data_IF_833984816498
#
_entry.id   IF_833984816498
#
_cell.length_a   1.000
_cell.length_b   1.000
_cell.length_c   1.000
_cell.angle_alpha   90.00
_cell.angle_beta   90.00
_cell.angle_gamma   90.00
#
_symmetry.space_group_name_H-M   'P 1'
#
loop_
_entity.id
_entity.type
_entity.pdbx_description
1 polymer ?
#
# COMPACT_ATOMS: atom_id res chain seq x y z
N UNK A 1 -3.58 13.88 -5.36
CA UNK A 1 -2.55 12.89 -5.92
C UNK A 1 -2.93 11.33 -5.18
N UNK A 2 -3.51 10.57 -6.20
CA UNK A 2 -3.34 9.37 -5.48
C UNK A 2 -2.19 8.34 -5.30
N UNK A 3 -1.89 7.94 -4.76
CA UNK A 3 -0.90 6.87 -4.71
C UNK A 3 -1.83 5.03 -4.56
N UNK A 4 -1.64 4.40 -5.65
CA UNK A 4 -1.99 2.98 -5.73
C UNK A 4 -0.85 1.81 -5.71
N UNK A 5 -0.81 1.46 -4.43
CA UNK A 5 0.13 0.58 -4.35
C UNK A 5 -0.12 -1.17 -5.02
N UNK A 6 0.97 -1.57 -5.98
CA UNK A 6 0.78 -2.82 -5.97
C UNK A 6 0.75 -4.30 -5.48
N UNK A 7 0.46 -5.16 -5.48
CA UNK A 7 0.44 -6.34 -5.25
C UNK A 7 1.32 -6.81 -5.57
N UNK A 8 2.79 -7.07 -4.64
CA UNK A 8 4.07 -7.59 -5.59
C UNK A 8 4.81 -8.10 -4.53
N UNK A 9 6.24 -8.08 -5.22
CA UNK A 9 7.15 -9.03 -4.43
C UNK A 9 7.70 -8.55 -3.05
N UNK A 10 7.63 -8.86 -2.27
CA UNK A 10 7.74 -8.81 -0.84
C UNK A 10 6.40 -7.89 0.03
N UNK A 11 5.60 -7.25 -0.60
CA UNK A 11 4.71 -6.66 -0.47
C UNK A 11 5.19 -5.88 -0.10
N UNK A 12 6.37 -4.55 -0.49
CA UNK A 12 6.93 -3.60 -0.27
C UNK A 12 5.88 -2.45 0.05
N UNK A 13 4.99 -2.34 -1.65
CA UNK A 13 4.40 -0.99 -1.66
C UNK A 13 3.43 -1.16 -0.32
N UNK A 14 2.34 -1.94 -0.50
CA UNK A 14 1.89 -2.19 0.80
C UNK A 14 2.34 -1.77 2.37
N UNK A 15 3.09 -2.45 2.58
CA UNK A 15 4.11 -2.26 4.00
C UNK A 15 4.10 -0.54 3.81
N UNK A 16 4.53 0.13 2.36
CA UNK A 16 5.35 1.88 2.85
C UNK A 16 4.04 2.15 2.81
N UNK A 17 2.51 1.45 2.84
CA UNK A 17 1.15 2.34 2.45
C UNK A 17 1.03 2.07 4.10
N UNK A 18 1.55 1.56 4.60
CA UNK A 18 1.17 1.54 6.16
C UNK A 18 2.19 2.12 6.80
N UNK A 19 2.93 2.16 6.37
CA UNK A 19 4.24 3.33 7.03
C UNK A 19 3.57 4.76 7.12
N UNK A 20 2.91 4.89 5.52
CA UNK A 20 2.68 6.68 5.58
C UNK A 20 1.31 6.67 6.11
N UNK A 21 0.39 5.94 6.08
CA UNK A 21 -1.14 5.89 7.13
C UNK A 21 -0.93 6.41 8.68
N UNK A 22 0.02 5.42 9.19
CA UNK A 22 -0.06 5.47 10.15
C UNK A 22 1.11 6.55 11.14
N UNK A 23 1.93 6.89 10.50
CA UNK A 23 2.86 8.05 10.65
C UNK A 23 2.09 9.13 10.46
N UNK A 24 1.36 9.73 9.10
CA UNK A 24 1.04 10.82 8.58
C UNK A 24 -0.37 10.87 9.80
N UNK A 25 -0.96 9.67 10.10
CA UNK A 25 -2.83 9.79 10.58
C UNK A 25 -3.27 10.31 9.99
N UNK A 26 -3.47 9.49 8.06
CA UNK A 26 -4.41 9.40 7.17
C UNK A 26 -5.73 8.49 7.67
N UNK A 27 -6.53 9.42 7.20
CA UNK A 27 -8.24 9.16 7.54
C UNK A 27 -8.81 7.59 6.96
N UNK A 28 -9.42 6.58 7.11
CA UNK A 28 -10.30 5.52 6.38
C UNK A 28 -11.16 6.74 5.71
N UNK A 29 -11.63 6.94 4.95
CA UNK A 29 -12.52 7.39 4.00
C UNK A 29 -13.08 6.30 3.42
N UNK A 30 -12.72 5.22 2.64
CA UNK A 30 -13.70 3.97 2.09
C UNK A 30 -13.43 2.93 2.21
N UNK A 31 -14.12 2.02 1.87
CA UNK A 31 -14.28 0.49 1.80
C UNK A 31 -14.44 0.38 0.01
N UNK A 32 -13.45 -0.29 -0.60
CA UNK A 32 -13.36 -0.73 -1.81
C UNK A 32 -13.17 -1.60 -2.37
N UNK A 33 -13.76 -2.50 -1.44
CA UNK A 33 -13.81 -4.30 -1.90
C UNK A 33 -14.78 -4.91 -3.33
N UNK A 34 -14.91 -5.36 -3.73
CA UNK A 34 -15.33 -6.10 -5.08
C UNK A 34 -14.90 -7.34 -5.36
N UNK A 35 -15.79 -8.16 -6.27
CA UNK A 35 -15.81 -9.24 -6.49
C UNK A 35 -14.13 -9.88 -7.18
N UNK A 36 -13.19 -8.92 -7.35
CA UNK A 36 -12.00 -9.14 -8.54
C UNK A 36 -10.68 -8.99 -7.12
N UNK A 37 -11.27 -9.05 -6.12
CA UNK A 37 -10.31 -9.24 -4.95
C UNK A 37 -10.66 -10.24 -3.63
N UNK A 38 -9.49 -10.79 -3.59
CA UNK A 38 -9.75 -12.13 -1.82
C UNK A 38 -9.98 -11.62 -1.33
N UNK A 39 -11.18 -11.85 -0.28
CA UNK A 39 -11.94 -10.86 0.76
C UNK A 39 -10.84 -11.47 2.38
N UNK A 40 -11.16 -10.41 2.48
CA UNK A 40 -10.28 -9.81 3.87
C UNK A 40 -11.11 -8.92 4.90
N UNK A 41 -10.68 -9.89 5.94
CA UNK A 41 -11.89 -9.30 7.05
C UNK A 41 -10.64 -8.87 8.56
N UNK A 42 -10.79 -7.91 9.18
CA UNK A 42 -9.62 -7.80 10.59
C UNK A 42 -9.83 -6.56 11.10
N UNK A 43 -9.28 -6.69 12.63
CA UNK A 43 -8.88 -5.21 12.83
C UNK A 43 -8.59 -4.29 12.35
N UNK A 44 -9.14 -2.84 12.16
CA UNK A 44 -8.20 -1.85 12.34
C UNK A 44 -6.92 -1.49 13.25
N UNK A 45 -5.99 -1.06 12.06
CA UNK A 45 -4.40 -1.01 13.03
C UNK A 45 -4.20 0.17 13.81
N UNK A 46 -3.69 0.36 14.32
CA UNK A 46 -3.39 1.48 14.96
C UNK A 46 -1.56 1.70 15.49
N UNK A 47 -1.14 2.86 15.69
CA UNK A 47 0.52 3.04 16.57
C UNK A 47 0.23 2.76 17.76
N UNK A 48 1.23 1.24 17.82
CA UNK A 48 1.67 1.17 19.70
C UNK A 48 2.22 2.12 20.41
N UNK A 49 1.61 2.48 21.15
CA UNK A 49 1.84 2.84 22.58
C UNK A 49 3.67 3.19 22.66
N UNK A 50 3.95 3.95 23.25
CA UNK A 50 5.71 4.33 23.04
C UNK A 50 6.08 3.66 24.49
N UNK A 51 5.09 3.07 25.55
CA UNK A 51 5.71 2.46 26.46
C UNK A 51 5.67 0.74 26.39
N UNK A 52 5.14 0.42 24.64
CA UNK A 52 5.25 -0.60 25.15
C UNK A 52 4.07 -1.49 25.36
N UNK A 53 2.49 -0.89 26.24
CA UNK A 53 1.61 -1.39 26.48
C UNK A 53 0.70 -1.31 25.39
N UNK A 54 0.19 -2.74 25.16
CA UNK A 54 -1.32 -3.12 24.28
C UNK A 54 -2.34 -2.19 24.82
N UNK A 55 -3.00 -1.33 24.28
CA UNK A 55 -4.31 -0.46 24.45
C UNK A 55 -4.46 -1.47 23.57
N UNK A 56 -5.13 -2.56 24.51
CA UNK A 56 -5.82 -3.35 23.67
C UNK A 56 -7.25 -2.57 23.89
N UNK A 57 -7.97 -2.46 22.91
CA UNK A 57 -9.22 -1.68 22.97
C UNK A 57 -10.16 -3.26 23.04
N UNK A 58 -10.16 -3.72 23.96
CA UNK A 58 -10.92 -4.82 25.15
C UNK A 58 -12.16 -3.59 24.24
N UNK A 59 -13.54 -4.58 24.00
CA UNK A 59 -14.37 -4.40 23.60
C UNK A 59 -15.11 -3.39 24.64
N UNK A 60 -15.32 -2.52 24.60
CA UNK A 60 -16.29 -1.82 25.70
C UNK A 60 -17.47 -2.06 25.85
N UNK A 61 -17.81 -2.88 27.49
CA UNK A 61 -18.92 -2.97 27.95
C UNK A 61 -19.73 -2.11 27.94
N UNK A 62 -21.35 -2.57 27.43
CA UNK A 62 -22.01 -1.13 27.22
C UNK A 62 -22.34 -0.32 28.39
N UNK A 63 -21.66 -0.23 29.34
CA UNK A 63 -22.05 0.24 30.81
C UNK A 63 -21.24 1.78 30.77
N UNK A 64 -19.74 2.11 30.53
CA UNK A 64 -18.92 3.29 30.79
C UNK A 64 -19.12 4.35 29.39
N UNK A 65 -20.05 4.31 28.44
CA UNK A 65 -20.72 4.97 27.18
C UNK A 65 -21.71 5.90 27.62
N UNK A 66 -21.17 6.48 28.89
CA UNK A 66 -22.53 7.51 28.66
C UNK A 66 -21.73 8.68 29.45
N UNK A 67 -21.05 9.46 28.33
CA UNK A 67 -20.59 11.33 28.78
C UNK A 67 -19.71 10.96 27.43
N UNK A 68 -20.21 11.91 26.45
CA UNK A 68 -19.33 12.65 25.40
C UNK A 68 -19.35 11.77 23.89
N UNK A 69 -20.28 11.18 24.13
CA UNK A 69 -20.74 10.24 22.63
C UNK A 69 -21.41 10.97 21.54
N UNK A 70 -20.83 12.11 20.81
CA UNK A 70 -21.13 12.46 19.75
C UNK A 70 -20.46 11.32 18.35
N UNK A 71 -20.84 10.06 19.06
CA UNK A 71 -20.51 9.34 17.93
C UNK A 71 -20.65 9.63 16.68
N UNK A 72 -19.46 9.56 15.42
CA UNK A 72 -19.08 9.91 14.30
C UNK A 72 -19.87 8.17 13.78
N UNK A 73 -21.24 8.17 13.43
CA UNK A 73 -22.00 7.23 12.98
C UNK A 73 -21.28 6.23 11.61
N UNK A 74 -20.47 7.26 11.06
CA UNK A 74 -19.93 6.69 9.99
C UNK A 74 -18.30 6.22 9.74
N UNK A 75 -18.12 6.31 11.51
CA UNK A 75 -16.47 5.74 11.27
C UNK A 75 -16.22 4.26 10.81
N UNK A 76 -15.52 4.29 10.30
CA UNK A 76 -15.00 2.74 9.42
C UNK A 76 -14.08 2.09 10.81
N UNK A 77 -14.92 1.19 11.30
CA UNK A 77 -14.59 0.52 12.70
C UNK A 77 -13.56 -1.17 12.16
N UNK A 78 -13.62 -1.61 10.80
CA UNK A 78 -12.83 -2.92 10.58
C UNK A 78 -11.66 -2.64 9.09
N UNK A 79 -10.63 -3.10 9.17
CA UNK A 79 -9.96 -3.30 7.82
C UNK A 79 -10.61 -4.36 6.87
N UNK A 80 -11.17 -4.25 5.58
CA UNK A 80 -11.55 -5.14 4.40
C UNK A 80 -9.99 -5.24 3.46
N UNK A 81 -10.50 -5.79 2.41
CA UNK A 81 -9.58 -5.71 1.49
C UNK A 81 -8.91 -4.81 0.70
N UNK A 82 -9.29 -3.54 0.50
CA UNK A 82 -9.04 -2.51 -0.53
C UNK A 82 -10.12 -1.07 0.89
N UNK A 83 -8.74 -0.29 1.16
CA UNK A 83 -9.51 0.74 1.66
C UNK A 83 -8.66 1.93 1.15
N UNK A 84 -9.60 3.09 1.06
CA UNK A 84 -8.99 4.91 0.66
C UNK A 84 -8.77 5.57 1.60
N UNK A 85 -7.71 5.85 2.01
CA UNK A 85 -7.20 6.89 2.94
C UNK A 85 -7.05 8.56 2.51
N UNK A 86 -6.95 9.44 3.41
CA UNK A 86 -7.00 10.50 2.24
C UNK A 86 -6.53 11.33 4.02
N UNK A 87 -5.84 12.36 3.69
CA UNK A 87 -4.77 13.29 4.51
C UNK A 87 -4.79 14.72 3.45
N UNK A 88 -5.43 15.77 3.42
CA UNK A 88 -5.73 17.01 2.74
C UNK A 88 -5.92 16.46 1.35
N UNK A 89 -5.17 16.57 0.32
CA UNK A 89 -4.94 16.38 -1.55
C UNK A 89 -4.37 15.55 -1.13
N UNK A 90 -3.54 14.32 -0.35
CA UNK A 90 -3.10 13.39 -0.92
C UNK A 90 -4.08 12.00 -0.31
N UNK A 91 -4.26 11.05 -1.56
CA UNK A 91 -5.17 9.50 -1.24
C UNK A 91 -3.76 8.72 -1.27
N UNK A 92 -4.18 7.79 -0.21
CA UNK A 92 -3.74 6.26 -0.19
C UNK A 92 -4.82 5.04 -0.75
N UNK A 93 -4.18 4.44 -1.53
CA UNK A 93 -5.00 3.06 -1.43
C UNK A 93 -4.33 1.91 -0.18
N UNK A 94 -4.79 1.49 0.61
CA UNK A 94 -3.99 0.07 1.38
C UNK A 94 -4.91 -1.02 0.48
N UNK A 95 -4.26 -2.13 0.70
CA UNK A 95 -4.50 -3.54 -0.27
C UNK A 95 -3.96 -4.57 0.70
N UNK A 96 -4.75 -5.27 1.36
CA UNK A 96 -4.52 -6.57 2.55
C UNK A 96 -4.11 -7.75 1.65
N UNK A 97 -5.24 -7.57 0.01
CA UNK A 97 -5.25 -9.23 -0.16
C UNK A 97 -5.01 -8.84 -1.69
N UNK A 98 -4.58 -9.86 -2.41
CA UNK A 98 -3.95 -10.04 -4.03
C UNK A 98 -5.85 -9.65 -4.62
N UNK A 99 -5.46 -9.15 -5.92
CA UNK A 99 -6.83 -9.38 -6.47
C UNK A 99 -6.84 -10.91 -7.26
N UNK A 100 -7.76 -11.50 -7.30
CA UNK A 100 -7.90 -12.87 -8.41
C UNK A 100 -6.76 -12.90 -9.01
N UNK A 101 -6.55 -14.46 -9.23
CA UNK A 101 -5.59 -14.94 -10.13
C UNK A 101 -6.19 -14.53 -11.59
N UNK A 102 -5.33 -13.57 -12.40
CA UNK A 102 -6.30 -13.65 -13.64
C UNK A 102 -7.04 -12.32 -13.46
N UNK A 103 -7.86 -11.64 -12.35
CA UNK A 103 -8.50 -10.71 -12.43
C UNK A 103 -8.11 -8.62 -12.07
N UNK A 104 -6.83 -8.86 -12.48
CA UNK A 104 -6.28 -7.28 -12.45
C UNK A 104 -6.75 -6.41 -13.12
N UNK A 105 -6.75 -6.93 -14.11
CA UNK A 105 -7.52 -6.12 -14.72
C UNK A 105 -8.83 -5.28 -14.72
N UNK A 106 -10.29 -6.48 -14.85
CA UNK A 106 -11.46 -6.08 -13.59
C UNK A 106 -11.30 -5.15 -12.62
N UNK A 107 -10.35 -5.86 -11.74
CA UNK A 107 -10.35 -5.07 -10.40
C UNK A 107 -9.71 -3.77 -10.79
N UNK A 108 -8.48 -3.37 -11.71
CA UNK A 108 -8.36 -2.01 -11.75
C UNK A 108 -9.31 -1.19 -12.32
N UNK A 109 -10.00 -1.86 -13.47
CA UNK A 109 -10.95 -0.67 -13.73
C UNK A 109 -12.07 -0.45 -12.95
N UNK A 110 -12.93 -1.46 -12.47
CA UNK A 110 -13.57 -1.32 -10.95
C UNK A 110 -13.41 -0.02 -10.12
N UNK A 111 -11.86 -0.09 -10.26
CA UNK A 111 -10.82 0.98 -8.71
C UNK A 111 -11.33 1.97 -9.59
N UNK A 112 -10.56 2.03 -10.62
CA UNK A 112 -10.45 3.47 -11.35
C UNK A 112 -11.77 3.82 -11.71
N UNK A 113 -12.78 3.37 -12.00
CA UNK A 113 -13.94 3.44 -12.01
C UNK A 113 -14.74 4.48 -10.60
N UNK A 114 -14.21 3.92 -9.37
CA UNK A 114 -14.93 4.85 -8.59
C UNK A 114 -14.89 6.18 -8.39
N UNK A 115 -16.16 6.88 -7.74
CA UNK A 115 -15.90 7.93 -7.65
C UNK A 115 -15.06 8.82 -6.80
N UNK A 116 -15.12 8.33 -6.10
CA UNK A 116 -13.99 9.01 -5.00
C UNK A 116 -12.75 8.88 -4.98
N UNK A 117 -11.86 7.68 -5.93
CA UNK A 117 -11.15 7.13 -6.88
C UNK A 117 -10.86 8.41 -7.71
N UNK A 118 -11.46 8.66 -8.89
CA UNK A 118 -11.65 9.63 -9.71
C UNK A 118 -11.47 11.00 -8.81
N UNK A 119 -12.10 11.35 -8.12
CA UNK A 119 -11.73 12.87 -7.37
C UNK A 119 -10.82 12.69 -6.56
N UNK A 120 -9.90 11.65 -6.29
CA UNK A 120 -8.50 11.69 -5.94
C UNK A 120 -7.72 12.00 -6.66
N UNK A 121 -7.98 11.26 -8.40
CA UNK A 121 -6.87 11.57 -9.06
C UNK A 121 -7.49 12.92 -10.12
N UNK A 122 -8.27 13.64 -10.24
CA UNK A 122 -8.77 14.65 -10.39
C UNK A 122 -7.92 16.12 -9.68
N UNK A 123 -6.86 16.37 -9.86
CA UNK A 123 -6.20 18.06 -9.15
C UNK A 123 -6.02 18.68 -10.28
N UNK A 124 -6.30 20.24 -9.49
CA UNK A 124 -5.76 21.44 -10.45
C UNK A 124 -4.89 21.39 -11.41
N UNK A 125 -3.87 20.45 -10.93
CA UNK A 125 -2.66 20.61 -11.83
C UNK A 125 -2.26 18.80 -12.75
N UNK A 126 -3.98 18.32 -13.29
CA UNK A 126 -3.94 17.35 -13.99
C UNK A 126 -3.80 15.89 -13.36
N UNK A 127 -4.39 14.60 -13.98
CA UNK A 127 -4.19 13.98 -13.30
C UNK A 127 -3.10 13.13 -12.80
N UNK A 128 -2.93 12.91 -11.25
CA UNK A 128 -1.84 12.24 -10.38
C UNK A 128 -2.08 11.15 -9.74
N UNK A 129 -2.06 10.15 -10.75
CA UNK A 129 -1.93 8.74 -10.02
C UNK A 129 -0.18 8.25 -10.34
N UNK A 130 -0.02 7.78 -9.05
CA UNK A 130 1.27 6.95 -9.18
C UNK A 130 1.05 5.71 -8.45
N UNK A 131 1.49 4.63 -9.40
CA UNK A 131 1.26 3.03 -8.99
C UNK A 131 2.58 2.78 -8.54
N UNK A 132 2.84 2.43 -7.51
CA UNK A 132 4.11 1.96 -6.29
C UNK A 132 4.09 0.01 -6.66
N UNK A 133 5.11 0.06 -7.11
CA UNK A 133 5.36 -1.65 -7.38
C UNK A 133 6.88 -1.94 -6.58
N UNK A 134 6.95 -3.25 -7.04
CA UNK A 134 8.26 -3.55 -6.45
C UNK A 134 8.89 -4.81 -7.72
N UNK A 135 10.41 -4.92 -7.48
CA UNK A 135 10.54 -6.00 -8.65
C UNK A 135 11.08 -7.20 -8.32
N UNK A 136 11.65 -8.20 -8.99
CA UNK A 136 12.43 -9.44 -8.57
C UNK A 136 13.94 -8.62 -8.49
N UNK A 137 14.74 -8.70 -7.72
CA UNK A 137 16.51 -7.66 -8.12
C UNK A 137 17.20 -8.73 -8.18
N UNK A 138 16.96 -9.86 -8.32
CA UNK A 138 17.59 -10.98 -9.36
C UNK A 138 17.25 -10.64 -10.67
N UNK A 139 16.28 -10.33 -11.78
CA UNK A 139 15.89 -10.14 -12.34
C UNK A 139 16.10 -8.51 -12.93
N UNK A 140 17.01 -7.46 -12.08
CA UNK A 140 17.46 -6.53 -12.76
C UNK A 140 18.25 -6.29 -14.17
N UNK A 141 17.79 -5.54 -15.15
CA UNK A 141 18.79 -5.74 -16.36
C UNK A 141 20.31 -5.51 -15.81
N UNK A 142 21.00 -5.93 -16.50
CA UNK A 142 22.48 -5.94 -16.22
C UNK A 142 23.11 -4.38 -17.41
N UNK A 143 23.39 -3.41 -16.73
CA UNK A 143 24.26 -2.12 -17.24
C UNK A 143 22.62 -1.30 -17.38
N UNK A 144 22.01 -0.97 -16.41
CA UNK A 144 20.54 -0.41 -16.09
C UNK A 144 21.61 0.50 -14.62
N UNK A 145 21.38 1.74 -14.24
CA UNK A 145 21.76 2.25 -13.31
C UNK A 145 21.53 1.16 -11.82
N UNK A 146 21.71 1.42 -11.18
CA UNK A 146 21.57 0.82 -9.65
C UNK A 146 20.41 1.01 -8.86
N UNK A 147 20.12 2.24 -9.37
CA UNK A 147 19.14 2.73 -8.14
C UNK A 147 18.11 1.83 -7.71
N UNK A 148 18.08 1.33 -6.87
CA UNK A 148 16.94 0.44 -6.19
C UNK A 148 15.73 0.75 -6.42
N UNK A 149 15.57 2.05 -6.62
CA UNK A 149 14.38 2.61 -6.96
C UNK A 149 14.03 3.44 -8.09
N UNK A 150 13.54 3.22 -9.11
CA UNK A 150 12.98 3.35 -10.08
C UNK A 150 11.59 4.87 -10.48
N UNK A 151 11.56 6.07 -10.92
CA UNK A 151 10.58 6.21 -11.53
C UNK A 151 10.22 6.51 -12.85
N UNK A 152 9.76 6.06 -13.04
CA UNK A 152 8.96 5.46 -14.26
C UNK A 152 7.51 6.86 -14.51
N UNK A 153 7.80 7.93 -15.33
CA UNK A 153 7.01 8.43 -15.78
C UNK A 153 6.19 8.45 -16.88
N UNK A 154 5.08 9.11 -16.65
CA UNK A 154 3.94 8.91 -17.69
C UNK A 154 4.15 8.83 -19.51
N UNK A 155 4.90 9.85 -19.90
CA UNK A 155 5.57 9.38 -20.86
C UNK A 155 5.74 8.91 -21.68
N UNK A 156 6.93 7.74 -20.59
CA UNK A 156 7.47 6.85 -21.33
C UNK A 156 6.94 5.40 -22.14
N UNK A 157 5.11 5.48 -21.68
CA UNK A 157 4.42 4.49 -22.01
C UNK A 157 3.98 5.49 -23.19
N UNK A 158 3.77 6.81 -23.80
CA UNK A 158 3.19 7.65 -25.27
C UNK A 158 4.14 7.28 -25.79
N UNK A 159 5.43 7.30 -25.81
CA UNK A 159 6.48 7.47 -27.16
C UNK A 159 5.85 5.65 -27.88
N UNK A 160 5.77 4.63 -27.38
CA UNK A 160 5.83 3.70 -27.95
C UNK A 160 4.43 3.14 -28.54
N UNK A 161 3.63 3.72 -28.16
CA UNK A 161 2.36 3.70 -28.71
C UNK A 161 2.23 3.76 -30.45
N UNK A 162 2.90 4.62 -31.36
CA UNK A 162 3.12 4.48 -32.64
C UNK A 162 3.96 2.61 -32.99
N UNK A 163 3.53 1.70 -32.43
CA UNK A 163 4.78 0.77 -33.08
C UNK A 163 3.52 -0.21 -33.01
N UNK A 164 2.89 -1.32 -33.86
CA UNK A 164 2.08 -2.29 -33.54
C UNK A 164 1.89 -3.65 -33.11
N UNK A 165 2.92 -3.77 -31.78
CA UNK A 165 2.99 -4.61 -31.12
C UNK A 165 3.15 -4.18 -29.01
N UNK A 166 1.87 -4.13 -28.81
CA UNK A 166 1.65 -3.22 -27.32
C UNK A 166 1.97 -4.06 -26.44
N UNK A 167 2.49 -5.03 -26.29
CA UNK A 167 3.27 -5.90 -25.21
C UNK A 167 4.26 -6.13 -25.32
N UNK A 168 5.16 -5.86 -25.75
CA UNK A 168 6.61 -5.95 -26.13
C UNK A 168 7.66 -4.34 -25.71
N UNK A 169 7.34 -3.71 -25.34
CA UNK A 169 7.97 -2.68 -25.35
C UNK A 169 7.68 -1.98 -23.80
N UNK A 170 6.37 -2.51 -23.22
CA UNK A 170 6.50 -1.60 -22.03
C UNK A 170 7.78 -2.45 -21.16
N UNK A 171 8.34 -1.69 -19.75
CA UNK A 171 9.55 -2.18 -18.98
C UNK A 171 8.41 -3.44 -18.42
N UNK A 172 9.64 -4.00 -18.58
CA UNK A 172 8.99 -5.52 -17.73
C UNK A 172 9.72 -4.70 -16.50
N UNK A 173 8.56 -5.29 -15.43
CA UNK A 173 8.84 -5.79 -13.98
C UNK A 173 8.63 -6.74 -13.71
N UNK A 174 9.44 -7.87 -13.52
CA UNK A 174 9.00 -9.05 -12.83
C UNK A 174 8.50 -9.03 -11.79
N UNK A 175 7.37 -9.88 -11.39
CA UNK A 175 6.74 -9.86 -9.86
C UNK A 175 6.19 -8.26 -9.28
N UNK A 176 5.91 -7.76 -10.67
CA UNK A 176 5.68 -6.31 -10.13
C UNK A 176 3.92 -6.22 -9.96
N UNK A 177 3.45 -7.82 -10.33
CA UNK A 177 1.94 -7.49 -10.12
C UNK A 177 1.42 -6.80 -11.05
N UNK A 178 0.69 -6.19 -10.71
CA UNK A 178 -0.44 -5.30 -11.72
C UNK A 178 0.17 -3.50 -12.19
N UNK A 179 1.29 -3.49 -12.09
CA UNK A 179 1.91 -2.20 -12.04
C UNK A 179 2.11 -2.09 -13.55
N UNK A 180 2.67 -2.81 -14.12
CA UNK A 180 2.69 -2.51 -15.43
C UNK A 180 1.45 -2.26 -16.65
N UNK A 181 0.38 -3.20 -16.03
CA UNK A 181 -0.98 -3.13 -16.54
C UNK A 181 -1.34 -1.71 -15.97
N UNK A 182 -1.70 -1.14 -15.19
CA UNK A 182 -1.95 0.15 -14.28
C UNK A 182 -1.30 1.06 -15.59
N UNK A 183 0.31 1.11 -15.54
CA UNK A 183 0.87 1.99 -16.12
C UNK A 183 0.59 2.27 -17.97
N UNK A 184 0.25 1.32 -18.01
CA UNK A 184 -0.42 0.88 -19.72
C UNK A 184 -1.58 0.98 -20.28
N UNK A 185 -2.80 1.03 -18.88
CA UNK A 185 -4.25 1.07 -19.51
C UNK A 185 -4.62 2.53 -18.70
N UNK A 186 -4.04 2.73 -17.49
CA UNK A 186 -4.84 3.99 -16.65
C UNK A 186 -3.64 5.17 -17.08
N UNK A 187 -2.38 5.19 -17.52
CA UNK A 187 -1.64 5.94 -17.99
C UNK A 187 -1.64 6.91 -16.75
N UNK A 188 -0.80 6.04 -15.71
CA UNK A 188 -0.41 6.88 -14.61
C UNK A 188 1.26 6.94 -14.48
N UNK A 189 1.52 7.07 -13.29
CA UNK A 189 3.20 7.30 -13.41
C UNK A 189 3.16 5.50 -12.55
N UNK A 190 4.76 5.23 -12.62
CA UNK A 190 4.76 4.54 -11.61
C UNK A 190 6.36 4.62 -10.63
N UNK A 191 6.19 4.17 -9.71
CA UNK A 191 8.00 4.01 -9.08
C UNK A 191 7.94 2.78 -8.44
N UNK A 192 9.01 1.53 -8.78
CA UNK A 192 9.44 0.56 -9.08
C UNK A 192 10.44 0.35 -7.75
N UNK A 193 10.32 -0.20 -6.59
CA UNK A 193 11.71 -0.66 -6.07
C UNK A 193 12.39 -2.05 -6.50
N UNK A 194 13.23 -2.50 -6.30
CA UNK A 194 13.87 -4.01 -6.69
C UNK A 194 14.26 -4.10 -5.71
N UNK A 195 14.02 -5.86 -5.60
CA UNK A 195 14.00 -6.10 -4.01
C UNK A 195 14.05 -7.47 -4.08
N UNK A 196 14.45 -8.14 -2.97
CA UNK A 196 14.44 -9.90 -3.24
C UNK A 196 13.16 -10.08 -1.81
N UNK A 197 12.72 -11.44 -1.82
CA UNK A 197 12.07 -11.61 -0.61
C UNK A 197 12.41 -11.94 0.49
N UNK A 198 11.93 -11.40 1.77
CA UNK A 198 12.23 -11.63 3.05
C UNK A 198 11.64 -10.52 3.85
N UNK A 199 12.76 -10.06 4.90
CA UNK A 199 12.04 -9.09 6.06
C UNK A 199 12.76 -7.54 5.04
N UNK A 200 11.22 -7.00 4.16
CA UNK A 200 11.56 -6.16 3.44
C UNK A 200 11.08 -5.03 4.52
N UNK A 201 11.22 -4.61 5.61
CA UNK A 201 10.61 -3.95 6.27
C UNK A 201 11.17 -2.09 6.17
N UNK A 202 12.90 -2.57 5.92
CA UNK A 202 13.89 -1.34 5.45
C UNK A 202 13.18 -0.82 4.16
N UNK A 203 13.11 -1.96 2.85
CA UNK A 203 12.50 -1.42 1.58
C UNK A 203 11.65 -0.87 1.36
N UNK A 204 10.56 -0.97 2.41
CA UNK A 204 9.52 -0.57 2.32
C UNK A 204 9.82 0.91 3.33
N UNK A 205 10.32 0.99 3.79
CA UNK A 205 11.08 2.78 4.51
C UNK A 205 11.65 3.81 3.45
N UNK A 206 12.49 2.72 2.45
CA UNK A 206 12.86 3.65 1.77
C UNK A 206 11.66 3.74 0.64
N UNK A 207 10.74 2.86 0.21
CA UNK A 207 9.87 3.08 -0.50
C UNK A 207 8.97 4.84 -0.35
N UNK A 208 8.67 4.20 0.86
CA UNK A 208 7.64 4.87 1.83
C UNK A 208 8.61 6.41 1.94
N UNK A 209 9.74 6.93 1.27
CA UNK A 209 10.65 7.99 1.88
C UNK A 209 10.14 8.77 0.64
N UNK A 210 10.46 7.93 -0.76
CA UNK A 210 10.46 8.53 -1.70
C UNK A 210 8.57 9.12 -2.14
N UNK A 211 7.88 8.10 -1.60
CA UNK A 211 6.90 8.70 -1.79
C UNK A 211 6.52 9.78 -1.19
N UNK A 212 6.67 9.93 0.51
CA UNK A 212 6.69 11.71 0.94
C UNK A 212 7.58 12.25 0.00
N UNK A 213 8.43 12.33 -0.58
CA UNK A 213 9.20 13.37 -1.53
C UNK A 213 8.14 13.75 -2.86
N UNK A 214 7.43 12.80 -3.24
CA UNK A 214 6.88 12.68 -4.44
C UNK A 214 5.31 13.32 -3.75
N UNK A 215 4.68 13.30 -2.98
CA UNK A 215 3.71 13.64 -2.40
C UNK A 215 4.19 14.84 -1.33
N UNK A 216 5.15 15.50 -1.21
CA UNK A 216 5.20 16.72 -0.42
C UNK A 216 4.97 17.09 0.93
N UNK A 217 4.60 15.54 1.40
CA UNK A 217 4.90 14.62 2.74
C UNK A 217 5.62 15.93 3.76
N UNK A 218 5.14 16.44 4.88
CA UNK A 218 6.09 17.04 5.86
C UNK A 218 6.97 15.83 5.87
N UNK A 219 8.78 16.43 5.89
CA UNK A 219 8.98 15.32 6.70
C UNK A 219 9.09 14.82 7.99
N UNK A 220 9.21 13.49 8.30
CA UNK A 220 9.01 13.19 9.83
C UNK A 220 9.16 11.55 9.67
N UNK A 221 9.94 11.08 10.65
CA UNK A 221 9.69 9.43 10.76
C UNK A 221 9.30 8.92 11.12
N UNK A 222 9.31 8.14 9.93
CA UNK A 222 7.94 7.22 9.52
C UNK A 222 8.33 5.71 10.67
N UNK A 223 7.00 5.42 11.35
CA UNK A 223 6.72 4.24 12.09
C UNK A 223 6.11 3.17 11.51
N UNK A 224 6.16 2.32 11.74
CA UNK A 224 5.59 1.14 11.29
C UNK A 224 3.86 0.98 12.32
N UNK A 225 2.90 0.37 11.63
CA UNK A 225 1.72 0.07 12.58
C UNK A 225 2.33 -0.79 13.75
N UNK A 226 1.08 -1.07 14.63
CA UNK A 226 1.58 -2.17 15.55
C UNK A 226 1.58 -3.42 15.00
N UNK A 227 0.63 -4.19 14.08
CA UNK A 227 0.88 -5.60 13.72
C UNK A 227 2.24 -5.91 12.97
N UNK A 228 3.53 -4.78 12.70
CA UNK A 228 4.49 -5.39 12.50
C UNK A 228 4.97 -5.96 13.69
N UNK A 229 4.79 -5.45 14.84
CA UNK A 229 5.51 -5.85 16.50
C UNK A 229 5.42 -7.41 16.20
N UNK A 230 4.33 -8.30 15.23
CA UNK A 230 4.16 -9.35 15.23
C UNK A 230 4.09 -10.26 13.66
N UNK A 231 5.42 -9.87 13.11
CA UNK A 231 5.35 -10.41 11.93
C UNK A 231 6.10 -11.36 11.83
N UNK A 232 6.75 -11.94 13.08
CA UNK A 232 7.38 -12.83 13.76
C UNK A 232 6.89 -14.13 14.49
N UNK A 233 4.95 -13.53 15.00
CA UNK A 233 4.22 -14.41 15.12
C UNK A 233 4.38 -13.98 16.91
N UNK A 234 3.09 -14.17 17.40
CA UNK A 234 2.85 -14.13 19.10
C UNK A 234 4.06 -14.90 19.92
N UNK A 235 4.91 -13.91 21.04
CA UNK A 235 5.19 -14.16 22.05
C UNK A 235 5.06 -15.82 22.46
N UNK A 236 5.74 -16.93 22.06
CA UNK A 236 5.41 -18.35 22.80
C UNK A 236 5.70 -18.21 23.82
N UNK A 237 5.00 -18.51 24.97
CA UNK A 237 5.50 -18.83 26.09
C UNK A 237 6.58 -19.66 25.85
N UNK A 238 7.83 -19.54 26.32
CA UNK A 238 9.33 -20.20 26.15
C UNK A 238 9.08 -21.35 27.42
N UNK A 239 8.48 -22.44 26.66
CA UNK A 239 8.36 -24.04 28.02
C UNK A 239 9.52 -23.99 28.47
N UNK A 240 9.42 -24.96 29.39
CA UNK A 240 10.38 -25.18 30.67
C UNK A 240 11.51 -25.52 30.21
N UNK A 241 11.99 -26.24 29.02
CA UNK A 241 12.53 -26.76 28.15
C UNK A 241 13.79 -25.86 27.51
N UNK A 242 13.85 -24.76 28.12
CA UNK A 242 14.76 -23.02 27.45
C UNK A 242 14.77 -23.02 25.81
N UNK A 243 14.71 -24.09 25.33
CA UNK A 243 14.11 -24.35 23.32
C UNK A 243 14.82 -25.32 23.08
N UNK A 244 14.98 -25.53 21.87
CA UNK A 244 15.10 -26.63 20.50
C UNK A 244 16.46 -26.70 21.06
N UNK A 245 17.51 -25.82 21.37
CA UNK A 245 19.11 -25.77 21.35
C UNK A 245 19.64 -25.08 23.07
N UNK A 246 19.12 -26.41 23.35
CA UNK A 246 20.25 -26.42 24.78
C UNK A 246 21.13 -26.89 24.49
#
# INVERSE_FOLDING_TARGET
>A
MLVLPSVSIGNVPQLAIDLLIYTYGFECIKCLDNDDIVPFFGPMDYLGSADGSVSEISPKTSQDAKQDAKQDINKIEVATAVQLYKLGDVYLIQIRSPPVSGRDVPFLTKLFEDADVKQAMSTDAGQQCIVVGSADAGCHPAGVPSSKIEDIPKSSVLKEQNSPSLSSQLPSFPDSGYTSTALGMFGTQAVVSWVYEGDNSIDALELATRIVQLAKLPEKRLVPPISWSRVYGKDIPLGVEEGIYC
#
